data_IF_121375593660
#
_entry.id   IF_121375593660
#
_cell.length_a   1.000
_cell.length_b   1.000
_cell.length_c   1.000
_cell.angle_alpha   90.00
_cell.angle_beta   90.00
_cell.angle_gamma   90.00
#
_symmetry.space_group_name_H-M   'P 1'
#
loop_
_entity.id
_entity.type
_entity.pdbx_description
1 polymer ?
#
# COMPACT_ATOMS: atom_id res chain seq x y z
N UNK A 1 19.53 -3.63 -0.98
CA UNK A 1 20.64 -3.71 -1.73
C UNK A 1 20.45 -2.86 -3.21
N UNK A 2 21.68 -2.48 -3.92
CA UNK A 2 21.28 -1.52 -4.99
C UNK A 2 22.61 -2.31 -6.02
N UNK A 3 22.14 -2.31 -7.05
CA UNK A 3 23.03 -3.00 -8.43
C UNK A 3 22.92 -2.37 -9.08
N UNK A 4 24.27 -1.96 -10.16
CA UNK A 4 24.08 -0.96 -11.42
C UNK A 4 24.56 -1.88 -12.68
N UNK A 5 23.98 -1.42 -13.67
CA UNK A 5 24.61 -2.13 -14.78
C UNK A 5 24.82 -0.83 -16.17
N UNK A 6 26.40 -0.56 -15.60
CA UNK A 6 26.65 0.80 -17.09
C UNK A 6 26.38 0.38 -18.42
N UNK A 7 25.82 0.84 -19.23
CA UNK A 7 26.14 0.50 -20.83
C UNK A 7 26.76 1.34 -21.52
N UNK A 8 28.12 1.50 -22.41
CA UNK A 8 28.47 2.37 -22.46
C UNK A 8 27.90 3.09 -23.79
N UNK A 9 27.78 4.74 -23.99
CA UNK A 9 27.24 5.52 -24.45
C UNK A 9 25.59 6.02 -23.94
N UNK A 10 24.81 5.01 -23.14
CA UNK A 10 23.60 5.10 -22.75
C UNK A 10 23.64 6.71 -22.04
N UNK A 11 22.21 7.11 -22.21
CA UNK A 11 22.18 8.79 -21.95
C UNK A 11 20.89 8.69 -20.74
N UNK A 12 20.09 7.85 -20.68
CA UNK A 12 19.25 7.18 -20.01
C UNK A 12 19.28 6.13 -19.00
N UNK A 13 18.73 6.26 -17.18
CA UNK A 13 19.17 5.13 -16.74
C UNK A 13 17.48 4.71 -16.06
N UNK A 14 17.02 3.66 -15.95
CA UNK A 14 16.02 3.06 -15.19
C UNK A 14 16.40 2.88 -14.19
N UNK A 15 15.13 2.56 -13.57
CA UNK A 15 15.25 1.60 -11.61
C UNK A 15 14.28 0.42 -11.71
N UNK A 16 14.74 -0.50 -11.47
CA UNK A 16 13.65 -1.87 -11.36
C UNK A 16 13.65 -2.28 -9.69
N UNK A 17 12.25 -1.84 -9.41
CA UNK A 17 12.79 -2.23 -7.78
C UNK A 17 11.93 -3.50 -7.65
N UNK A 18 12.12 -4.27 -6.85
CA UNK A 18 11.50 -5.49 -5.76
C UNK A 18 11.97 -4.87 -4.34
N UNK A 19 10.72 -5.03 -3.14
CA UNK A 19 10.86 -5.54 -1.88
C UNK A 19 11.20 -6.91 -1.42
N UNK A 20 11.79 -6.84 -0.46
CA UNK A 20 12.60 -7.92 -0.08
C UNK A 20 12.26 -8.51 1.98
N UNK A 21 11.17 -7.62 2.54
CA UNK A 21 11.10 -7.75 3.44
C UNK A 21 9.47 -9.29 3.85
N UNK A 22 9.36 -9.68 4.57
CA UNK A 22 8.62 -10.81 5.30
C UNK A 22 7.34 -10.00 6.44
N UNK A 23 6.27 -10.68 6.93
CA UNK A 23 5.02 -10.18 7.65
C UNK A 23 6.07 -11.07 9.25
N UNK A 24 5.45 -10.45 9.96
CA UNK A 24 5.31 -11.11 11.24
C UNK A 24 4.15 -11.89 11.83
N UNK A 25 3.62 -12.62 10.58
CA UNK A 25 2.97 -13.77 10.73
C UNK A 25 2.77 -15.29 10.45
N UNK A 26 2.51 -15.90 11.39
CA UNK A 26 2.79 -17.52 10.99
C UNK A 26 2.27 -18.09 9.80
N UNK A 27 2.83 -18.57 8.80
CA UNK A 27 2.21 -19.20 7.70
C UNK A 27 1.48 -20.60 8.09
N UNK A 28 0.35 -20.74 7.44
CA UNK A 28 -0.49 -21.97 7.77
C UNK A 28 -0.65 -22.87 6.68
N UNK A 29 -0.05 -22.17 5.56
CA UNK A 29 0.18 -23.56 3.84
C UNK A 29 1.04 -24.77 4.40
N UNK A 30 0.62 -25.63 3.38
CA UNK A 30 1.46 -26.86 3.40
C UNK A 30 2.22 -27.18 2.30
N UNK A 31 2.87 -26.28 1.88
CA UNK A 31 3.87 -25.99 0.78
C UNK A 31 4.99 -26.19 1.47
N UNK A 32 5.99 -27.24 -0.02
CA UNK A 32 7.04 -28.08 0.88
C UNK A 32 8.30 -26.49 1.26
N UNK A 33 7.30 -25.58 0.47
CA UNK A 33 8.57 -24.44 0.68
C UNK A 33 8.11 -23.08 1.52
N UNK A 34 7.22 -23.68 2.93
CA UNK A 34 7.24 -22.70 3.66
C UNK A 34 8.05 -22.30 4.61
N UNK A 35 7.81 -21.21 5.51
CA UNK A 35 8.50 -20.74 6.50
C UNK A 35 8.98 -21.70 6.92
N UNK A 36 10.75 -21.65 7.45
CA UNK A 36 11.09 -22.10 8.67
C UNK A 36 11.50 -21.09 9.89
N UNK A 37 10.87 -20.67 9.86
CA UNK A 37 10.88 -19.11 11.06
C UNK A 37 9.14 -18.90 11.51
N UNK A 38 9.13 -19.60 12.81
CA UNK A 38 7.48 -19.08 13.20
C UNK A 38 7.53 -17.78 13.12
N UNK A 39 6.10 -17.27 12.96
CA UNK A 39 5.96 -16.33 13.26
C UNK A 39 6.58 -15.05 12.32
N UNK A 40 6.79 -16.06 11.44
CA UNK A 40 7.42 -15.04 10.13
C UNK A 40 7.34 -15.35 8.52
N UNK A 41 6.65 -14.90 7.77
CA UNK A 41 6.61 -15.33 6.30
C UNK A 41 6.21 -14.52 5.04
N UNK A 42 6.74 -14.43 4.06
CA UNK A 42 6.48 -13.77 2.90
C UNK A 42 4.39 -14.24 2.48
N UNK A 43 4.25 -13.51 3.51
CA UNK A 43 2.63 -13.34 3.19
C UNK A 43 2.25 -12.07 2.40
N UNK A 44 2.89 -11.71 1.15
CA UNK A 44 3.10 -10.70 0.46
C UNK A 44 3.00 -10.86 -0.88
N UNK A 45 4.13 -11.61 -1.36
CA UNK A 45 5.16 -12.37 -2.59
C UNK A 45 6.01 -11.24 -2.56
N UNK A 46 6.89 -10.80 -1.42
CA UNK A 46 8.17 -10.04 -1.67
C UNK A 46 9.44 -10.74 -1.94
N UNK A 47 9.23 -12.31 -1.20
CA UNK A 47 10.18 -13.45 -2.02
C UNK A 47 9.99 -13.77 -3.28
N UNK A 48 8.75 -13.53 -4.37
CA UNK A 48 8.42 -13.51 -5.43
C UNK A 48 9.01 -12.29 -6.52
N UNK A 49 8.29 -11.39 -6.16
CA UNK A 49 9.47 -9.86 -6.25
C UNK A 49 10.31 -9.93 -6.29
N UNK A 50 11.83 -10.30 -5.31
CA UNK A 50 13.39 -10.42 -4.94
C UNK A 50 13.69 -11.40 -6.19
N UNK A 51 12.79 -12.47 -5.99
CA UNK A 51 13.59 -13.82 -7.51
C UNK A 51 13.10 -13.17 -8.86
N UNK A 52 11.99 -12.75 -8.93
CA UNK A 52 11.88 -11.89 -10.63
C UNK A 52 12.99 -10.98 -11.07
N UNK A 53 13.38 -10.04 -10.17
CA UNK A 53 13.92 -8.89 -10.15
C UNK A 53 15.61 -9.46 -10.37
N UNK A 54 16.08 -10.93 -9.68
CA UNK A 54 17.32 -11.01 -9.73
C UNK A 54 17.42 -12.14 -10.85
N UNK A 55 16.36 -12.96 -11.48
CA UNK A 55 16.11 -13.42 -12.74
C UNK A 55 16.35 -12.61 -13.95
N UNK A 56 15.20 -11.30 -14.06
CA UNK A 56 15.22 -10.47 -14.66
C UNK A 56 17.13 -9.48 -14.86
N UNK A 57 17.43 -9.60 -13.47
CA UNK A 57 19.28 -8.96 -13.38
C UNK A 57 20.35 -10.06 -14.84
N UNK A 58 19.76 -11.29 -14.01
CA UNK A 58 20.70 -12.03 -15.28
C UNK A 58 20.39 -11.53 -16.46
N UNK A 59 19.31 -11.80 -16.85
CA UNK A 59 19.17 -11.67 -17.99
C UNK A 59 19.61 -11.15 -18.88
N UNK A 60 18.88 -9.68 -18.50
CA UNK A 60 19.73 -8.25 -19.26
C UNK A 60 20.99 -8.00 -18.49
N UNK A 61 22.33 -8.83 -18.19
CA UNK A 61 23.12 -8.91 -17.90
C UNK A 61 23.74 -9.00 -18.92
N UNK A 62 23.54 -10.20 -19.64
CA UNK A 62 23.91 -11.47 -20.38
C UNK A 62 23.61 -10.76 -22.30
N UNK A 63 22.35 -9.79 -21.79
CA UNK A 63 22.22 -9.14 -23.21
C UNK A 63 22.57 -7.56 -23.27
N UNK A 64 23.63 -7.37 -22.50
CA UNK A 64 24.26 -6.40 -22.01
C UNK A 64 24.85 -5.48 -23.27
N UNK A 65 24.93 -5.91 -24.59
CA UNK A 65 25.35 -5.84 -26.01
C UNK A 65 24.12 -4.85 -26.64
N UNK A 66 22.98 -5.55 -26.52
CA UNK A 66 21.73 -4.85 -27.08
C UNK A 66 21.09 -3.72 -26.24
N UNK A 67 21.54 -3.70 -24.83
CA UNK A 67 20.73 -2.28 -23.94
C UNK A 67 21.52 -0.99 -24.39
N UNK A 68 20.61 0.01 -24.45
CA UNK A 68 20.93 1.38 -25.10
C UNK A 68 21.01 2.08 -23.33
N UNK A 69 20.65 1.77 -22.29
CA UNK A 69 19.55 2.44 -21.23
C UNK A 69 20.84 1.59 -20.01
N UNK A 70 21.05 2.44 -19.04
CA UNK A 70 21.37 2.17 -17.66
C UNK A 70 20.63 1.43 -17.07
N UNK A 71 20.84 0.44 -16.30
CA UNK A 71 19.54 -0.29 -15.42
C UNK A 71 20.33 -0.63 -13.98
N UNK A 72 19.56 0.12 -12.92
CA UNK A 72 19.71 0.29 -11.50
C UNK A 72 18.96 -0.89 -11.16
N UNK A 73 19.18 -2.06 -10.09
CA UNK A 73 18.05 -3.05 -9.50
C UNK A 73 18.45 -2.30 -7.92
N UNK A 74 16.72 -2.37 -7.69
CA UNK A 74 16.39 -1.65 -6.17
C UNK A 74 16.22 -2.85 -5.30
N UNK A 75 16.56 -3.23 -4.21
CA UNK A 75 16.26 -4.75 -3.18
C UNK A 75 15.57 -3.53 -2.18
N UNK A 76 14.40 -3.31 -2.04
CA UNK A 76 14.07 -2.55 -0.99
C UNK A 76 13.97 -3.43 0.13
N UNK A 77 14.45 -2.97 1.71
CA UNK A 77 13.76 -3.74 2.93
C UNK A 77 12.47 -2.78 3.26
N UNK A 78 11.95 -3.39 4.31
CA UNK A 78 10.97 -2.80 4.73
C UNK A 78 10.30 -1.96 4.56
N UNK A 79 9.21 -2.74 3.32
CA UNK A 79 7.84 -1.89 2.59
C UNK A 79 6.32 -2.29 3.67
N UNK A 80 6.40 -3.18 4.46
CA UNK A 80 5.16 -3.40 5.07
C UNK A 80 5.24 -2.52 6.31
N UNK A 81 6.46 -2.12 6.75
CA UNK A 81 6.71 -1.01 8.30
C UNK A 81 6.74 0.14 8.06
N UNK A 82 5.82 0.74 8.41
CA UNK A 82 5.71 2.43 8.14
C UNK A 82 7.32 3.13 9.09
N UNK A 83 8.32 3.59 8.59
CA UNK A 83 7.35 4.41 7.24
C UNK A 83 7.81 4.05 5.88
N UNK A 84 8.45 2.42 5.81
CA UNK A 84 8.96 2.47 4.48
C UNK A 84 9.95 2.19 4.40
N UNK A 85 10.73 1.30 3.85
CA UNK A 85 12.28 1.10 3.45
C UNK A 85 12.74 2.47 2.13
N UNK A 86 11.65 2.69 1.32
CA UNK A 86 12.05 3.78 0.11
C UNK A 86 12.53 5.50 0.64
N UNK A 87 11.81 5.83 1.83
CA UNK A 87 12.30 7.14 2.65
C UNK A 87 13.92 6.99 2.64
N UNK A 88 14.10 5.99 3.13
CA UNK A 88 15.93 5.78 3.69
C UNK A 88 16.89 5.46 2.21
N UNK A 89 16.50 4.64 1.60
CA UNK A 89 16.94 4.57 0.64
C UNK A 89 17.12 5.88 -0.46
N UNK A 90 15.93 6.88 -0.45
CA UNK A 90 16.01 8.07 -1.40
C UNK A 90 16.47 8.86 -0.53
N UNK A 91 16.73 9.05 0.86
CA UNK A 91 17.92 9.55 1.51
C UNK A 91 19.17 9.62 0.77
N UNK A 92 19.49 8.47 0.96
CA UNK A 92 21.26 7.55 0.37
C UNK A 92 20.92 7.73 -1.03
N UNK A 93 20.47 8.47 -1.54
CA UNK A 93 20.79 9.01 -3.38
C UNK A 93 20.19 7.54 -3.97
N UNK A 94 19.22 6.69 -3.49
CA UNK A 94 19.28 5.37 -4.45
C UNK A 94 18.63 6.10 -6.18
N UNK A 95 18.51 7.20 -6.34
CA UNK A 95 17.54 7.94 -7.34
C UNK A 95 18.49 8.68 -8.12
N UNK A 96 19.52 8.75 -7.91
CA UNK A 96 20.41 9.74 -8.66
C UNK A 96 20.90 9.53 -9.54
N UNK A 97 20.89 10.22 -10.51
CA UNK A 97 20.88 10.04 -12.14
C UNK A 97 19.76 8.73 -12.76
N UNK A 98 18.62 8.13 -12.15
CA UNK A 98 17.59 7.63 -12.77
C UNK A 98 16.21 8.82 -13.20
N UNK A 99 16.16 8.34 -14.18
CA UNK A 99 15.22 8.88 -14.91
C UNK A 99 14.10 8.20 -15.00
N UNK A 100 13.41 7.02 -14.93
CA UNK A 100 12.19 6.55 -14.37
C UNK A 100 12.55 5.12 -13.83
N UNK A 101 11.54 5.17 -12.65
CA UNK A 101 11.34 3.67 -12.13
C UNK A 101 10.20 2.54 -12.04
N UNK A 102 9.96 1.47 -12.66
CA UNK A 102 9.62 0.52 -12.08
C UNK A 102 9.53 -0.57 -11.27
N UNK A 103 8.16 -0.55 -11.01
CA UNK A 103 8.09 -2.11 -10.06
C UNK A 103 6.95 -2.84 -10.82
N UNK A 104 6.91 -4.13 -9.71
CA UNK A 104 5.96 -4.83 -9.73
C UNK A 104 5.33 -5.55 -8.29
N UNK A 105 4.20 -5.60 -8.61
CA UNK A 105 3.55 -6.65 -7.68
C UNK A 105 2.55 -8.00 -7.32
N UNK A 106 3.07 -8.83 -7.36
CA UNK A 106 2.36 -10.22 -7.52
C UNK A 106 0.78 -9.97 -6.89
N UNK A 107 -0.61 -10.48 -7.90
CA UNK A 107 -1.82 -9.68 -7.28
C UNK A 107 -2.53 -10.97 -7.70
N UNK A 108 -3.33 -12.03 -6.29
CA UNK A 108 -3.59 -13.52 -6.07
C UNK A 108 -4.99 -13.18 -6.91
N UNK A 109 -5.58 -12.09 -6.57
CA UNK A 109 -6.69 -12.37 -6.84
C UNK A 109 -6.95 -12.19 -9.01
N UNK A 110 -5.65 -11.79 -9.70
CA UNK A 110 -5.79 -12.21 -10.64
C UNK A 110 -4.94 -13.45 -11.22
N UNK A 111 -5.64 -14.23 -12.44
CA UNK A 111 -4.98 -15.13 -13.18
C UNK A 111 -3.50 -15.02 -13.57
N UNK A 112 -2.36 -15.72 -13.19
CA UNK A 112 -0.93 -16.09 -13.71
C UNK A 112 -0.77 -15.86 -14.60
N UNK A 113 -0.01 -14.47 -15.22
CA UNK A 113 0.18 -13.95 -16.80
C UNK A 113 -0.78 -12.90 -16.81
N UNK A 114 -1.70 -12.35 -16.29
CA UNK A 114 -1.95 -11.19 -16.20
C UNK A 114 -1.53 -9.97 -15.78
N UNK A 115 -1.35 -9.03 -16.53
CA UNK A 115 -0.95 -7.72 -16.42
C UNK A 115 -2.20 -6.53 -16.19
N UNK A 116 -2.15 -6.17 -14.85
CA UNK A 116 -2.99 -4.45 -14.73
C UNK A 116 -2.36 -3.58 -14.62
N UNK A 117 -2.50 -2.57 -15.26
CA UNK A 117 -1.69 -1.14 -15.09
C UNK A 117 -3.11 -0.16 -15.03
N UNK A 118 -2.81 0.44 -14.06
CA UNK A 118 -3.70 1.80 -13.59
C UNK A 118 -2.95 2.88 -13.69
N UNK A 119 -3.69 3.85 -14.54
CA UNK A 119 -3.19 5.57 -14.63
C UNK A 119 -2.91 6.04 -13.90
N UNK A 120 -2.24 7.05 -13.44
CA UNK A 120 -2.93 8.49 -12.55
C UNK A 120 -2.23 7.59 -10.95
N UNK A 121 -3.22 7.92 -10.28
CA UNK A 121 -3.53 7.36 -8.82
C UNK A 121 -3.55 6.15 -8.85
N UNK A 122 -2.76 5.04 -8.10
CA UNK A 122 -2.54 3.86 -8.18
C UNK A 122 -2.71 2.94 -7.14
N UNK A 123 -2.42 3.30 -6.20
CA UNK A 123 -2.52 3.04 -4.91
C UNK A 123 -2.81 4.28 -3.75
N UNK A 124 -3.42 4.00 -2.50
CA UNK A 124 -3.76 4.91 -1.90
C UNK A 124 -2.97 5.21 -0.67
N UNK A 125 -3.56 6.76 -0.08
CA UNK A 125 -2.61 6.74 1.52
C UNK A 125 -3.31 6.24 2.07
N UNK A 126 -2.66 5.09 3.24
CA UNK A 126 -2.95 4.53 4.02
C UNK A 126 -2.88 5.17 5.20
N UNK A 127 -3.62 6.23 5.81
CA UNK A 127 -3.09 6.57 7.20
C UNK A 127 -4.09 6.28 8.13
N UNK A 128 -3.26 6.49 9.36
CA UNK A 128 -3.98 6.04 10.64
C UNK A 128 -4.22 7.01 11.99
N UNK A 129 -5.20 7.21 12.36
CA UNK A 129 -5.75 8.00 13.35
C UNK A 129 -5.95 7.27 14.80
N UNK A 130 -5.92 7.69 15.60
CA UNK A 130 -6.63 7.50 17.42
C UNK A 130 -6.78 8.78 18.12
N UNK A 131 -7.96 8.18 18.61
CA UNK A 131 -8.61 9.35 19.06
C UNK A 131 -8.82 8.81 20.97
N UNK A 132 -8.72 9.88 21.90
CA UNK A 132 -8.94 9.67 22.92
C UNK A 132 -10.25 10.69 23.55
N UNK A 133 -11.17 10.20 23.92
CA UNK A 133 -12.10 11.29 24.51
C UNK A 133 -12.43 10.96 25.91
N UNK A 134 -12.11 11.94 26.96
CA UNK A 134 -12.42 12.44 28.32
C UNK A 134 -13.45 12.95 28.41
N UNK A 135 -14.25 12.08 29.22
CA UNK A 135 -15.40 12.91 29.98
C UNK A 135 -15.32 12.92 31.25
N UNK A 136 -16.25 12.56 32.33
CA UNK A 136 -16.08 12.42 33.48
C UNK A 136 -17.23 10.98 34.17
N UNK A 137 -16.10 10.19 34.81
CA UNK A 137 -16.82 8.88 35.20
C UNK A 137 -17.72 9.33 36.56
N UNK A 138 -18.59 8.12 36.66
CA UNK A 138 -19.34 8.02 37.64
C UNK A 138 -20.34 6.63 37.84
N UNK A 139 -21.44 6.88 38.75
CA UNK A 139 -22.27 5.47 38.67
C UNK A 139 -23.88 5.51 37.96
N UNK A 140 -24.01 4.38 36.72
CA UNK A 140 -24.63 4.55 35.75
C UNK A 140 -26.01 5.13 36.34
N UNK A 141 -26.43 4.99 37.89
CA UNK A 141 -27.48 5.53 38.12
C UNK A 141 -28.12 6.99 38.23
N UNK A 142 -26.90 7.87 38.32
CA UNK A 142 -26.76 8.97 37.93
C UNK A 142 -25.75 9.81 37.26
N UNK A 143 -26.67 9.34 36.36
CA UNK A 143 -25.49 10.18 34.18
C UNK A 143 -25.59 11.35 34.45
N UNK A 144 -26.71 12.07 35.48
CA UNK A 144 -26.57 13.42 35.43
C UNK A 144 -25.12 14.28 36.04
N UNK A 145 -24.47 13.40 36.97
CA UNK A 145 -23.08 13.97 37.66
C UNK A 145 -21.66 13.66 36.66
N UNK A 146 -22.13 13.24 35.90
CA UNK A 146 -21.35 12.34 35.19
C UNK A 146 -21.03 13.34 33.19
N UNK A 147 -20.35 12.80 32.59
CA UNK A 147 -19.50 13.39 30.85
C UNK A 147 -19.80 11.73 30.81
N UNK A 148 -19.95 10.77 29.80
CA UNK A 148 -19.89 9.99 29.04
C UNK A 148 -19.54 9.85 27.82
N UNK A 149 -18.18 9.30 27.97
CA UNK A 149 -17.46 9.42 26.37
C UNK A 149 -17.77 8.54 25.79
N UNK A 150 -18.52 6.99 26.63
CA UNK A 150 -19.14 6.02 25.48
C UNK A 150 -20.15 6.65 24.43
N UNK A 151 -20.98 7.58 24.85
CA UNK A 151 -21.98 8.35 24.33
C UNK A 151 -21.40 9.13 23.19
N UNK A 152 -20.65 10.18 23.65
CA UNK A 152 -20.07 10.60 23.19
C UNK A 152 -19.08 10.31 21.66
N UNK A 153 -18.31 9.16 21.61
CA UNK A 153 -17.69 8.33 21.09
C UNK A 153 -18.86 7.87 20.13
N UNK A 154 -19.73 7.12 20.32
CA UNK A 154 -21.00 6.73 19.48
C UNK A 154 -21.60 8.02 18.79
N UNK A 155 -21.86 8.94 18.87
CA UNK A 155 -22.50 9.94 17.99
C UNK A 155 -21.29 10.56 17.16
N UNK A 156 -19.94 10.58 17.73
CA UNK A 156 -18.88 11.00 16.80
C UNK A 156 -18.39 9.86 15.57
N UNK A 157 -18.64 8.34 15.92
CA UNK A 157 -18.55 7.64 14.65
C UNK A 157 -19.62 7.49 13.96
N UNK A 158 -21.19 7.89 14.20
CA UNK A 158 -21.55 8.35 13.89
C UNK A 158 -22.08 9.53 12.23
N UNK A 159 -21.39 10.49 13.14
CA UNK A 159 -21.16 11.69 11.94
C UNK A 159 -20.00 11.47 11.28
N UNK A 160 -19.10 11.16 11.14
CA UNK A 160 -17.81 10.55 11.05
C UNK A 160 -17.47 10.49 9.41
N UNK A 161 -19.03 9.65 9.65
CA UNK A 161 -19.14 8.76 7.89
C UNK A 161 -19.82 10.25 7.00
N UNK A 162 -19.92 10.87 7.67
CA UNK A 162 -20.36 12.18 6.86
C UNK A 162 -19.07 13.32 6.04
N UNK A 163 -18.46 12.34 6.17
CA UNK A 163 -17.17 13.74 5.75
C UNK A 163 -17.15 12.70 4.71
N UNK A 164 -16.90 11.44 3.95
CA UNK A 164 -16.85 10.87 2.66
C UNK A 164 -18.09 11.20 2.03
N UNK A 165 -19.60 11.18 2.58
CA UNK A 165 -20.66 11.59 1.74
C UNK A 165 -20.59 13.05 1.46
N UNK A 166 -20.61 14.10 2.37
CA UNK A 166 -21.03 15.25 2.37
C UNK A 166 -19.77 16.29 2.28
N UNK A 167 -18.66 15.94 2.71
CA UNK A 167 -17.59 16.73 2.63
C UNK A 167 -16.38 16.59 1.35
N UNK A 168 -16.38 15.47 0.93
CA UNK A 168 -15.28 15.14 -0.24
C UNK A 168 -16.42 14.95 -1.44
N UNK A 169 -15.83 15.49 -2.66
CA UNK A 169 -16.17 15.18 -4.31
C UNK A 169 -16.93 13.81 -4.23
N UNK A 170 -18.15 13.87 -4.85
CA UNK A 170 -18.93 12.15 -5.05
C UNK A 170 -17.91 11.72 -6.29
N UNK A 171 -16.85 12.29 -6.60
CA UNK A 171 -16.12 11.51 -8.02
C UNK A 171 -14.69 11.09 -6.93
N UNK A 172 -14.66 11.88 -6.26
CA UNK A 172 -13.12 11.56 -5.38
C UNK A 172 -13.05 10.33 -4.32
N UNK A 173 -12.32 9.59 -4.02
CA UNK A 173 -12.29 8.13 -3.31
C UNK A 173 -11.36 9.39 -1.99
N UNK A 174 -12.46 8.75 -1.14
CA UNK A 174 -12.55 8.37 0.80
C UNK A 174 -12.98 7.41 1.39
N UNK A 175 -11.77 6.67 1.79
CA UNK A 175 -12.57 5.31 3.11
C UNK A 175 -12.24 5.95 4.54
N UNK A 176 -12.95 6.43 5.83
CA UNK A 176 -12.86 6.56 7.03
C UNK A 176 -13.53 5.06 7.51
N UNK A 177 -12.50 4.45 8.47
CA UNK A 177 -13.00 3.28 9.02
C UNK A 177 -12.72 3.43 9.93
N UNK A 178 -13.57 3.42 11.40
CA UNK A 178 -13.18 3.24 12.83
C UNK A 178 -12.94 1.43 12.66
N UNK A 179 -11.80 1.04 13.32
CA UNK A 179 -11.66 -0.31 13.42
C UNK A 179 -11.37 -0.67 15.20
N UNK A 180 -11.17 0.10 16.22
CA UNK A 180 -11.62 0.22 17.17
C UNK A 180 -11.97 0.82 18.31
N UNK A 181 -12.85 0.41 18.68
CA UNK A 181 -13.82 1.14 20.14
C UNK A 181 -13.58 0.78 21.80
N UNK A 182 -12.95 0.88 22.07
CA UNK A 182 -12.93 0.76 23.64
C UNK A 182 -13.22 1.84 25.07
N UNK A 183 -13.65 1.25 25.53
CA UNK A 183 -14.17 1.87 26.67
C UNK A 183 -14.75 0.94 27.43
N UNK A 184 -14.64 1.32 28.94
CA UNK A 184 -15.82 0.67 30.26
C UNK A 184 -14.92 -0.35 30.55
N UNK A 185 -14.71 -0.68 31.99
CA UNK A 185 -14.68 -1.79 32.88
C UNK A 185 -15.56 -2.98 33.58
N UNK A 186 -16.37 -2.05 34.13
CA UNK A 186 -18.16 -2.43 34.93
C UNK A 186 -18.92 -1.98 33.84
N UNK A 187 -19.82 -2.86 34.70
CA UNK A 187 -21.73 -2.70 33.94
C UNK A 187 -22.26 -1.60 34.37
N UNK A 188 -21.95 -1.26 35.75
CA UNK A 188 -22.62 -0.03 36.20
C UNK A 188 -22.07 0.96 36.63
N UNK A 189 -20.77 1.14 35.60
CA UNK A 189 -19.43 2.55 35.90
C UNK A 189 -19.98 3.05 34.43
N UNK A 190 -20.23 4.62 34.35
CA UNK A 190 -19.33 5.25 33.03
C UNK A 190 -17.99 5.47 33.21
N UNK A 191 -17.52 4.95 31.84
CA UNK A 191 -15.91 5.07 32.51
C UNK A 191 -15.72 6.92 31.83
N UNK A 192 -14.22 7.14 32.47
CA UNK A 192 -14.03 8.52 32.22
C UNK A 192 -12.91 8.70 30.89
N UNK A 193 -12.67 7.74 30.04
CA UNK A 193 -12.36 8.14 28.75
C UNK A 193 -12.64 6.65 27.82
N UNK A 194 -12.95 6.74 26.37
CA UNK A 194 -12.90 6.09 25.61
C UNK A 194 -11.47 6.35 24.33
N UNK A 195 -11.20 5.28 23.95
CA UNK A 195 -10.01 5.24 23.43
C UNK A 195 -10.69 4.88 21.44
N UNK A 196 -10.85 5.69 20.35
CA UNK A 196 -10.86 5.03 19.02
C UNK A 196 -9.70 5.29 18.34
N UNK A 197 -9.51 3.69 17.16
CA UNK A 197 -8.39 4.20 16.49
C UNK A 197 -9.28 3.56 14.94
N UNK A 198 -8.48 3.60 13.98
CA UNK A 198 -9.27 3.48 12.76
C UNK A 198 -8.34 4.19 11.35
N UNK A 199 -8.50 4.35 10.20
CA UNK A 199 -7.83 3.94 9.34
C UNK A 199 -8.55 5.45 8.07
N UNK A 200 -7.83 6.10 7.34
CA UNK A 200 -8.58 7.14 6.43
C UNK A 200 -7.70 6.55 5.13
N UNK A 201 -8.33 6.54 3.61
CA UNK A 201 -7.37 5.82 2.81
C UNK A 201 -8.38 6.79 1.31
N UNK A 202 -7.25 7.69 0.74
CA UNK A 202 -7.90 8.65 -0.43
C UNK A 202 -6.30 8.07 -1.04
N UNK A 203 -7.17 8.36 -2.55
CA UNK A 203 -6.09 8.88 -3.69
C UNK A 203 -5.82 10.07 -3.78
N UNK A 204 -6.36 11.01 -3.02
CA UNK A 204 -5.13 12.69 -3.62
C UNK A 204 -4.74 13.42 -1.84
N UNK A 205 -3.81 14.06 -2.50
CA UNK A 205 -3.45 15.21 -1.17
C UNK A 205 -4.17 16.06 -0.69
N UNK A 206 -5.09 17.02 -1.20
CA UNK A 206 -6.21 17.90 -1.14
C UNK A 206 -7.25 17.00 -0.52
N UNK A 207 -7.31 15.75 -1.03
CA UNK A 207 -8.74 15.02 -0.32
C UNK A 207 -8.09 14.15 1.04
N UNK A 208 -7.24 13.73 1.29
CA UNK A 208 -6.58 13.68 2.40
C UNK A 208 -6.43 14.52 3.62
N UNK A 209 -5.79 15.90 3.53
CA UNK A 209 -6.07 17.13 4.10
C UNK A 209 -7.27 17.46 4.56
N UNK A 210 -8.05 17.76 3.67
CA UNK A 210 -9.59 17.62 3.68
C UNK A 210 -10.46 16.71 4.83
N UNK A 211 -10.28 15.49 4.76
CA UNK A 211 -10.25 14.32 5.85
C UNK A 211 -9.78 14.59 7.03
N UNK A 212 -9.09 14.29 7.22
CA UNK A 212 -8.22 15.02 8.46
C UNK A 212 -8.35 16.39 9.16
N UNK A 213 -8.71 17.21 8.51
CA UNK A 213 -9.37 18.40 8.94
C UNK A 213 -10.49 18.02 9.37
N UNK A 214 -11.79 17.72 8.45
CA UNK A 214 -12.93 17.29 9.39
C UNK A 214 -13.17 16.61 10.83
N UNK A 215 -12.29 15.60 10.23
CA UNK A 215 -12.09 14.44 11.51
C UNK A 215 -12.58 15.26 12.96
N UNK A 216 -11.25 16.05 12.49
CA UNK A 216 -10.61 16.94 14.10
C UNK A 216 -11.72 18.47 14.32
N UNK A 217 -12.46 18.85 13.25
CA UNK A 217 -13.29 19.88 13.23
C UNK A 217 -14.85 19.21 13.80
N UNK A 218 -14.68 18.39 13.63
CA UNK A 218 -16.45 17.16 14.35
C UNK A 218 -15.85 16.81 15.60
N UNK A 219 -14.95 16.14 15.60
CA UNK A 219 -14.39 15.61 17.21
C UNK A 219 -14.80 16.69 18.47
N UNK A 220 -13.79 18.07 17.89
CA UNK A 220 -13.89 18.78 18.64
C UNK A 220 -15.06 19.71 19.17
N UNK A 221 -16.59 19.91 17.82
CA UNK A 221 -17.61 20.02 17.89
C UNK A 221 -18.36 19.28 18.92
N UNK A 222 -18.57 17.98 18.50
CA UNK A 222 -19.37 17.33 19.60
C UNK A 222 -18.69 17.01 21.04
N UNK A 223 -17.46 16.94 20.89
CA UNK A 223 -16.88 17.05 22.44
C UNK A 223 -17.18 18.03 23.34
N UNK A 224 -17.43 19.29 22.84
CA UNK A 224 -17.57 20.79 23.30
C UNK A 224 -19.09 20.72 23.51
N UNK A 225 -19.84 19.98 22.86
CA UNK A 225 -21.73 20.24 23.41
C UNK A 225 -21.71 19.41 24.30
N UNK A 226 -20.48 18.39 24.25
CA UNK A 226 -21.05 17.43 25.75
C UNK A 226 -20.33 17.91 27.00
N UNK A 227 -19.28 18.75 26.71
CA UNK A 227 -18.55 18.94 28.09
C UNK A 227 -17.29 17.83 28.20
N UNK A 228 -17.14 17.18 26.97
CA UNK A 228 -16.07 16.35 27.02
C UNK A 228 -14.48 17.45 26.27
N UNK A 229 -13.68 16.32 26.49
CA UNK A 229 -12.24 16.97 25.91
C UNK A 229 -11.46 15.50 25.05
N UNK A 230 -10.56 16.17 24.29
CA UNK A 230 -10.34 14.96 23.51
C UNK A 230 -8.68 15.33 23.32
N UNK A 231 -7.80 13.92 23.15
CA UNK A 231 -6.43 13.87 22.20
C UNK A 231 -6.99 13.18 21.20
N UNK A 232 -6.23 14.08 19.86
CA UNK A 232 -6.31 13.42 18.33
C UNK A 232 -5.01 13.18 17.97
N UNK A 233 -4.03 11.87 17.46
CA UNK A 233 -3.63 11.75 16.90
C UNK A 233 -3.42 10.92 15.45
N UNK A 234 -2.60 11.58 14.70
CA UNK A 234 -3.13 11.16 13.45
C UNK A 234 -1.37 10.90 12.44
N UNK A 235 -1.48 9.98 11.96
CA UNK A 235 0.08 9.38 11.26
C UNK A 235 -0.61 9.39 9.79
N UNK A 236 0.13 10.18 9.16
CA UNK A 236 0.00 10.43 7.73
C UNK A 236 0.81 9.03 6.98
N UNK A 237 0.07 8.04 6.18
CA UNK A 237 0.58 7.14 5.83
C UNK A 237 1.59 7.25 4.54
N UNK A 238 1.72 6.23 3.49
CA UNK A 238 2.57 6.07 2.47
C UNK A 238 1.67 7.03 1.42
N UNK A 239 2.72 8.47 0.78
CA UNK A 239 1.86 8.78 -0.07
C UNK A 239 1.57 7.86 -1.45
N UNK A 240 0.53 8.74 -2.19
CA UNK A 240 -0.25 8.04 -3.12
C UNK A 240 0.97 7.71 -4.39
N UNK A 241 0.40 6.14 -4.49
CA UNK A 241 1.68 5.42 -5.73
C UNK A 241 0.78 6.60 -6.78
N UNK A 242 1.94 6.61 -7.55
CA UNK A 242 1.15 7.76 -9.25
C UNK A 242 1.46 6.94 -10.35
N UNK A 243 1.21 6.63 -11.05
CA UNK A 243 1.77 5.62 -12.32
C UNK A 243 1.55 6.97 -13.22
N UNK A 244 2.75 7.66 -14.05
CA UNK A 244 3.23 8.52 -14.58
C UNK A 244 2.37 8.14 -16.36
N UNK A 245 2.04 8.88 -17.13
CA UNK A 245 1.12 8.82 -18.36
C UNK A 245 2.79 8.09 -19.45
N UNK A 246 3.68 8.89 -19.30
CA UNK A 246 5.08 8.12 -20.40
C UNK A 246 4.97 6.34 -19.87
N UNK A 247 5.53 6.69 -18.40
CA UNK A 247 5.74 5.13 -18.53
C UNK A 247 4.67 3.80 -18.00
N UNK A 248 3.96 4.66 -17.63
CA UNK A 248 2.46 3.20 -17.97
C UNK A 248 1.92 3.00 -19.51
N UNK A 249 2.85 3.97 -20.29
CA UNK A 249 2.59 4.18 -21.82
C UNK A 249 3.66 3.16 -22.47
N UNK A 250 4.91 2.90 -21.98
CA UNK A 250 6.21 2.30 -22.20
C UNK A 250 5.99 0.86 -21.40
N UNK A 251 5.33 0.85 -20.17
CA UNK A 251 4.88 -0.71 -19.48
C UNK A 251 3.55 -1.52 -19.83
N UNK A 252 2.92 -0.74 -20.99
CA UNK A 252 2.04 -1.22 -21.55
C UNK A 252 2.46 -1.94 -23.01
N UNK A 253 3.44 -1.15 -23.28
CA UNK A 253 3.61 -1.71 -24.85
C UNK A 253 4.65 -2.57 -24.88
N UNK A 254 5.23 -2.83 -23.81
CA UNK A 254 5.70 -4.34 -23.11
C UNK A 254 4.96 -4.86 -22.97
N UNK A 255 3.98 -5.06 -21.86
CA UNK A 255 2.92 -6.07 -21.22
C UNK A 255 2.36 -6.65 -22.50
N UNK A 256 2.14 -6.00 -23.75
CA UNK A 256 1.17 -6.06 -24.72
C UNK A 256 2.42 -7.03 -25.53
N UNK A 257 3.95 -7.27 -25.60
CA UNK A 257 4.55 -8.27 -25.65
C UNK A 257 5.24 -9.42 -25.51
N UNK A 258 4.69 -9.47 -24.27
CA UNK A 258 5.05 -10.60 -23.49
C UNK A 258 3.89 -11.73 -23.38
N UNK A 259 2.00 -11.15 -23.35
CA UNK A 259 1.31 -12.04 -23.32
C UNK A 259 0.47 -11.71 -24.25
N UNK A 260 -0.99 -12.44 -24.48
CA UNK A 260 -1.76 -11.97 -25.52
C UNK A 260 -2.76 -10.71 -24.86
N UNK A 261 -3.51 -10.14 -25.69
CA UNK A 261 -4.30 -8.81 -25.74
C UNK A 261 -5.23 -8.97 -24.69
N UNK A 262 -5.84 -10.28 -24.46
CA UNK A 262 -6.89 -10.20 -23.33
C UNK A 262 -6.57 -10.21 -21.56
N UNK A 263 -5.36 -10.87 -21.63
CA UNK A 263 -3.98 -10.77 -20.05
C UNK A 263 -3.82 -9.50 -20.50
N UNK A 264 -4.15 -8.51 -20.83
CA UNK A 264 -3.97 -6.84 -20.46
C UNK A 264 -4.55 -5.85 -20.18
N UNK A 265 -4.77 -5.70 -18.66
CA UNK A 265 -6.02 -5.32 -18.35
C UNK A 265 -5.36 -3.62 -18.38
N UNK A 266 -6.50 -3.27 -18.76
CA UNK A 266 -6.36 -1.84 -18.91
C UNK A 266 -7.21 -0.53 -19.06
N UNK A 267 -7.71 0.32 -18.39
CA UNK A 267 -7.14 0.82 -17.31
C UNK A 267 -7.53 -0.15 -16.06
N UNK A 268 -6.52 -0.08 -15.33
CA UNK A 268 -7.44 -1.03 -14.18
C UNK A 268 -7.84 0.14 -13.32
N UNK A 269 -8.41 -0.69 -12.38
CA UNK A 269 -9.23 0.42 -11.40
C UNK A 269 -7.86 0.63 -10.04
N UNK A 270 -7.80 1.81 -9.79
CA UNK A 270 -7.12 1.81 -8.38
C UNK A 270 -6.89 0.74 -7.04
N UNK A 271 -6.57 0.91 -6.54
CA UNK A 271 -6.49 -0.02 -5.08
C UNK A 271 -6.27 1.03 -4.06
N UNK A 272 -6.98 0.82 -2.68
CA UNK A 272 -6.77 1.31 -1.70
C UNK A 272 -6.20 1.13 -0.53
N UNK A 273 -5.01 0.10 -0.60
CA UNK A 273 -4.17 -0.12 0.18
C UNK A 273 -3.01 0.63 -0.60
N UNK A 274 -1.61 0.64 0.32
CA UNK A 274 -0.60 1.63 0.75
C UNK A 274 0.30 0.66 -0.25
N UNK A 275 1.24 1.25 -0.75
CA UNK A 275 2.77 0.83 -1.15
C UNK A 275 3.59 1.77 -0.87
N UNK A 276 4.79 1.67 -0.44
CA UNK A 276 5.41 2.61 -0.11
C UNK A 276 6.63 3.37 -1.53
N UNK A 277 6.27 2.41 -2.34
CA UNK A 277 6.91 2.55 -3.91
C UNK A 277 6.36 4.01 -4.21
N UNK A 278 5.36 4.26 -3.45
CA UNK A 278 4.73 5.93 -3.59
C UNK A 278 5.69 7.01 -3.59
N UNK A 279 6.48 6.79 -2.42
CA UNK A 279 7.95 7.66 -2.04
C UNK A 279 8.58 8.21 -3.67
N UNK A 280 9.39 7.05 -4.13
CA UNK A 280 9.79 7.28 -5.48
C UNK A 280 9.03 7.88 -6.75
N UNK A 281 7.19 7.77 -6.87
CA UNK A 281 6.43 7.64 -7.68
C UNK A 281 6.23 9.39 -7.53
N UNK A 282 6.53 9.70 -6.34
CA UNK A 282 6.68 11.67 -6.04
C UNK A 282 7.82 12.09 -6.71
N UNK A 283 8.85 11.60 -6.99
CA UNK A 283 10.06 12.05 -7.17
C UNK A 283 10.67 11.90 -8.40
N UNK A 284 10.04 10.98 -8.88
CA UNK A 284 10.72 10.88 -10.58
C UNK A 284 9.36 9.89 -11.24
N UNK A 285 9.38 10.05 -12.55
CA UNK A 285 8.52 9.58 -13.45
C UNK A 285 8.40 8.12 -12.70
N UNK A 286 7.54 7.51 -12.46
CA UNK A 286 7.27 5.90 -12.34
C UNK A 286 6.27 4.89 -12.92
N UNK A 287 5.73 3.89 -12.98
CA UNK A 287 4.92 2.97 -13.04
C UNK A 287 5.01 1.85 -12.20
N UNK A 288 3.95 1.80 -11.26
CA UNK A 288 3.55 0.51 -10.72
C UNK A 288 2.86 -0.61 -11.11
N UNK A 289 3.01 -1.89 -11.50
CA UNK A 289 2.36 -2.86 -12.54
C UNK A 289 1.92 -4.12 -11.28
N UNK A 290 0.66 -4.42 -11.52
CA UNK A 290 0.26 -5.88 -11.02
C UNK A 290 0.24 -6.56 -11.76
N UNK A 291 0.86 -8.02 -11.36
CA UNK A 291 1.31 -9.18 -12.46
C UNK A 291 -0.08 -9.94 -11.71
N UNK A 292 -0.40 -10.80 -12.39
CA UNK A 292 -1.46 -11.99 -11.77
C UNK A 292 -0.83 -13.29 -11.55
N UNK A 293 -1.08 -13.68 -10.19
CA UNK A 293 -0.30 -14.44 -9.38
C UNK A 293 -1.38 -15.59 -8.85
N UNK A 294 -2.75 -15.47 -9.26
CA UNK A 294 -3.60 -16.48 -8.31
C UNK A 294 -4.00 -17.41 -9.51
N UNK A 295 -4.47 -18.87 -9.22
CA UNK A 295 -4.81 -19.84 -9.81
C UNK A 295 -6.17 -20.31 -9.51
N UNK A 296 -7.37 -20.10 -9.67
CA UNK A 296 -8.58 -20.93 -9.22
C UNK A 296 -8.45 -22.51 -9.67
N UNK A 297 -7.66 -23.06 -10.26
CA UNK A 297 -8.15 -24.06 -10.72
C UNK A 297 -7.40 -25.51 -9.91
N UNK A 298 -5.65 -24.19 -9.07
CA UNK A 298 -4.91 -25.07 -8.31
C UNK A 298 -5.28 -24.52 -6.52
N UNK A 299 -6.52 -23.53 -6.87
CA UNK A 299 -6.92 -23.21 -5.59
C UNK A 299 -6.09 -21.86 -4.60
N UNK A 300 -5.75 -21.53 -5.57
CA UNK A 300 -4.23 -20.42 -5.01
C UNK A 300 -4.68 -19.15 -5.43
N UNK A 301 -6.12 -18.54 -4.34
CA UNK A 301 -6.83 -17.36 -4.23
C UNK A 301 -7.35 -16.67 -2.82
N UNK A 302 -6.20 -16.71 -2.33
CA UNK A 302 -5.86 -16.01 -0.90
C UNK A 302 -5.32 -14.99 -1.08
N UNK A 303 -5.38 -13.67 -0.23
CA UNK A 303 -5.24 -12.73 -0.83
C UNK A 303 -4.01 -12.33 -0.01
N UNK A 304 -3.12 -11.13 -0.12
CA UNK A 304 -1.75 -10.77 0.42
C UNK A 304 -2.76 -10.77 1.78
N UNK A 305 -1.88 -11.12 2.48
CA UNK A 305 -1.71 -11.05 4.10
C UNK A 305 -2.73 -12.15 5.06
N UNK A 306 -3.14 -13.24 4.02
CA UNK A 306 -3.79 -14.27 4.41
C UNK A 306 -2.98 -15.25 4.78
N UNK A 307 -2.43 -15.88 6.01
CA UNK A 307 -1.69 -16.90 6.20
C UNK A 307 -1.57 -18.35 5.28
N UNK A 308 -2.45 -18.19 4.40
CA UNK A 308 -2.54 -19.24 3.26
C UNK A 308 -2.22 -18.78 2.27
N UNK A 309 -1.66 -17.41 1.98
CA UNK A 309 -1.14 -17.13 0.81
C UNK A 309 -0.22 -17.80 -0.39
N UNK A 310 -0.42 -17.68 -1.25
CA UNK A 310 0.27 -18.47 -1.77
C UNK A 310 0.10 -18.02 -3.75
N UNK A 311 1.18 -18.49 -4.15
CA UNK A 311 1.22 -17.74 -5.65
C UNK A 311 1.64 -19.27 -6.84
N UNK A 312 0.81 -19.18 -7.88
CA UNK A 312 1.51 -19.95 -9.17
C UNK A 312 2.82 -19.45 -9.64
N UNK A 313 3.64 -20.45 -9.61
CA UNK A 313 5.28 -20.03 -9.72
C UNK A 313 5.01 -19.79 -11.54
N UNK A 314 4.65 -20.18 -11.97
CA UNK A 314 4.19 -19.56 -13.20
C UNK A 314 4.59 -17.97 -13.66
N UNK A 315 4.01 -17.56 -12.61
CA UNK A 315 3.93 -16.11 -12.65
C UNK A 315 5.09 -15.57 -12.50
N UNK A 316 6.15 -16.10 -12.06
CA UNK A 316 7.46 -15.31 -12.04
C UNK A 316 8.38 -15.58 -13.28
N UNK A 317 8.11 -16.55 -14.47
CA UNK A 317 8.98 -15.97 -15.92
C UNK A 317 8.30 -14.82 -16.07
N UNK A 318 6.72 -14.52 -16.15
CA UNK A 318 6.55 -12.99 -16.46
C UNK A 318 7.21 -12.04 -16.08
N UNK A 319 7.27 -12.05 -14.83
CA UNK A 319 7.23 -10.88 -13.70
C UNK A 319 8.99 -10.77 -14.46
N UNK A 320 10.12 -11.85 -14.44
CA UNK A 320 11.23 -11.54 -15.22
C UNK A 320 11.34 -10.88 -15.91
N UNK A 321 10.01 -11.45 -16.92
CA UNK A 321 9.95 -11.02 -18.86
C UNK A 321 10.20 -9.52 -18.68
N UNK A 322 9.07 -8.86 -18.07
CA UNK A 322 8.80 -7.56 -17.99
C UNK A 322 9.71 -6.90 -17.82
N UNK A 323 10.33 -7.18 -15.87
CA UNK A 323 11.33 -6.36 -15.59
C UNK A 323 12.66 -6.56 -17.31
N UNK A 324 13.16 -7.52 -17.44
CA UNK A 324 13.88 -7.51 -18.60
C UNK A 324 13.15 -6.67 -20.34
N UNK A 325 12.22 -6.67 -20.67
CA UNK A 325 11.78 -6.01 -21.43
C UNK A 325 11.50 -4.42 -21.49
N UNK A 326 11.25 -4.12 -20.14
CA UNK A 326 11.36 -2.81 -19.54
C UNK A 326 12.84 -2.10 -19.77
N UNK A 327 13.91 -2.66 -19.53
CA UNK A 327 14.90 -2.19 -19.90
C UNK A 327 15.63 -2.51 -21.13
N UNK A 328 15.20 -2.78 -22.60
CA UNK A 328 15.66 -3.22 -23.60
C UNK A 328 14.86 -2.35 -24.41
N UNK A 329 13.86 -1.85 -24.15
CA UNK A 329 12.75 -0.65 -24.76
C UNK A 329 12.96 0.57 -24.70
#
# INVERSE_FOLDING_TARGET
MVGDLEISGATKRIALRADMDALPMQELGNSPYRSRIDGKAHMCGHDVHTAMLIGAAKVISQLKVELKTNVRFIFQPSEEKFPGGAPAMIKDGVLDGVDQIYGLHVWPLMESGQFAICPGPAFGQPDVFEIKIRGKGGHAAFPHLATDPIMVGSQFVSILQSIASRNVDGLESAVISVTQFHGGTADNVIPQMVKLSGTVRTLKKEVQVKVRQRIEEILAGITSAHGATYNFSYQEGYPVTYNHEQCVTEALAVAKTLVDAEEVIFPYSPILGGEDFGYYSQKIPACFILLGAGNKAKGIVNMCHDPRFDIDEKCIIYGMAMHASLAIN
#
